data_IF_890112847578
#
_entry.id   IF_890112847578
#
_cell.length_a   1.000
_cell.length_b   1.000
_cell.length_c   1.000
_cell.angle_alpha   90.00
_cell.angle_beta   90.00
_cell.angle_gamma   90.00
#
_symmetry.space_group_name_H-M   'P 1'
#
loop_
_entity.id
_entity.type
_entity.pdbx_description
1 polymer ?
#
# COMPACT_ATOMS: atom_id res chain seq x y z
N UNK A 1 -13.53 9.35 6.25
CA UNK A 1 -12.47 8.42 7.80
C UNK A 1 -11.28 8.09 7.99
N UNK A 2 -10.78 8.60 8.48
CA UNK A 2 -9.31 7.83 8.28
C UNK A 2 -9.19 6.81 9.52
N UNK A 3 -9.00 5.42 8.97
CA UNK A 3 -8.70 4.00 10.13
C UNK A 3 -7.68 4.52 10.46
N UNK A 4 -7.16 3.38 11.15
CA UNK A 4 -5.78 3.25 11.82
C UNK A 4 -5.79 1.70 12.42
N UNK A 5 -4.93 1.42 12.66
CA UNK A 5 -4.52 0.00 13.69
C UNK A 5 -3.15 0.92 14.42
N UNK A 6 -3.09 0.60 15.53
CA UNK A 6 -2.35 1.50 16.08
C UNK A 6 -1.56 0.30 17.71
N UNK A 7 -0.88 0.78 18.41
CA UNK A 7 0.22 0.02 19.50
C UNK A 7 0.11 2.00 20.58
N UNK A 8 -0.37 1.72 21.58
CA UNK A 8 -0.64 2.18 22.68
C UNK A 8 -0.02 1.07 23.88
N UNK A 9 0.66 1.69 24.91
CA UNK A 9 1.03 1.37 26.53
C UNK A 9 0.65 -0.23 26.02
N UNK A 10 1.77 -0.90 24.81
CA UNK A 10 2.09 -2.37 24.48
C UNK A 10 0.88 -3.15 24.37
N UNK A 11 -0.34 -2.48 24.11
CA UNK A 11 -1.34 -2.82 23.08
C UNK A 11 -1.82 -2.68 21.97
N UNK A 12 -2.38 -3.59 20.83
CA UNK A 12 -2.59 -3.17 19.55
C UNK A 12 -4.12 -3.23 19.51
N UNK A 13 -4.58 -1.93 19.15
CA UNK A 13 -6.00 -1.63 18.73
C UNK A 13 -6.39 -1.04 17.51
N UNK A 14 -7.75 -1.01 17.16
CA UNK A 14 -8.01 -0.07 15.82
C UNK A 14 -8.91 0.97 16.43
N UNK A 15 -8.74 2.21 15.22
CA UNK A 15 -9.28 3.35 15.50
C UNK A 15 -9.60 4.30 14.42
N UNK A 16 -10.14 5.56 15.03
CA UNK A 16 -9.74 6.75 14.08
C UNK A 16 -9.69 7.82 14.54
N UNK A 17 -8.74 8.28 13.30
CA UNK A 17 -7.93 9.87 13.54
C UNK A 17 -9.29 10.90 13.41
N UNK A 18 -9.19 11.59 14.90
CA UNK A 18 -9.89 12.84 15.00
C UNK A 18 -9.84 13.82 15.43
N UNK A 19 -9.13 14.93 14.28
CA UNK A 19 -7.94 15.88 14.60
C UNK A 19 -6.56 15.47 14.69
N UNK A 20 -6.12 15.89 15.72
CA UNK A 20 -4.20 14.79 16.35
C UNK A 20 -4.65 13.61 17.58
N UNK A 21 -5.93 13.58 17.77
CA UNK A 21 -5.97 12.53 18.52
C UNK A 21 -6.42 11.04 17.81
N UNK A 22 -6.44 9.73 18.18
CA UNK A 22 -7.45 8.72 17.76
C UNK A 22 -8.52 8.68 18.70
N UNK A 23 -9.34 7.98 17.98
CA UNK A 23 -10.69 7.28 19.20
C UNK A 23 -10.13 5.86 18.68
N UNK A 24 -10.40 4.95 20.29
CA UNK A 24 -10.12 3.79 20.16
C UNK A 24 -11.42 2.91 20.40
N UNK A 25 -11.24 1.98 19.70
CA UNK A 25 -12.70 1.39 19.56
C UNK A 25 -12.39 0.15 20.31
N UNK A 26 -11.53 0.18 21.03
CA UNK A 26 -11.31 -1.75 22.13
C UNK A 26 -12.89 -1.65 22.82
N UNK A 27 -13.18 -0.49 23.27
CA UNK A 27 -14.27 -0.39 24.80
C UNK A 27 -15.02 -0.33 23.94
N UNK A 28 -15.62 -0.36 22.35
CA UNK A 28 -16.59 -0.41 22.24
C UNK A 28 -17.51 -2.00 21.70
N UNK A 29 -18.50 -1.87 21.34
CA UNK A 29 -19.00 -3.35 20.26
C UNK A 29 -18.49 -3.38 19.05
N UNK A 30 -17.00 -2.68 18.15
CA UNK A 30 -16.78 -3.10 17.00
C UNK A 30 -15.69 -4.06 17.34
N UNK A 31 -15.47 -4.63 16.30
CA UNK A 31 -14.06 -5.72 16.54
C UNK A 31 -13.12 -5.42 16.39
N UNK A 32 -12.00 -5.86 17.41
CA UNK A 32 -10.44 -5.48 17.15
C UNK A 32 -10.14 -5.33 16.67
N UNK A 33 -10.16 -6.33 15.18
CA UNK A 33 -8.79 -5.78 14.11
C UNK A 33 -9.92 -5.25 12.78
N UNK A 34 -8.78 -4.72 11.91
CA UNK A 34 -9.19 -4.22 10.73
C UNK A 34 -9.96 -4.62 9.78
N UNK A 35 -10.00 -5.92 9.59
CA UNK A 35 -10.58 -6.70 8.48
C UNK A 35 -11.80 -7.16 9.09
N UNK A 36 -12.33 -7.65 10.27
CA UNK A 36 -13.42 -7.92 10.62
C UNK A 36 -14.25 -6.31 11.04
N UNK A 37 -13.61 -5.28 11.35
CA UNK A 37 -13.99 -4.32 11.08
C UNK A 37 -14.62 -3.79 9.41
N UNK A 38 -14.04 -3.53 8.83
CA UNK A 38 -14.04 -3.24 7.55
C UNK A 38 -15.10 -4.46 6.93
N UNK A 39 -15.58 -5.74 7.25
CA UNK A 39 -16.46 -6.65 6.78
C UNK A 39 -17.67 -6.21 7.36
N UNK A 40 -17.61 -5.24 8.33
CA UNK A 40 -19.16 -4.80 9.01
C UNK A 40 -19.68 -3.79 7.80
N UNK A 41 -19.20 -3.22 6.49
CA UNK A 41 -19.55 -2.39 6.14
C UNK A 41 -19.91 -1.30 6.29
N UNK A 42 -20.93 -0.87 6.18
CA UNK A 42 -21.35 0.16 6.21
C UNK A 42 -22.14 0.68 8.17
N UNK A 43 -22.53 -0.40 8.33
CA UNK A 43 -22.81 -0.92 10.22
C UNK A 43 -21.96 -0.25 10.95
N UNK A 44 -20.50 -0.64 9.84
CA UNK A 44 -19.46 -0.59 11.10
C UNK A 44 -19.11 0.72 11.32
N UNK A 45 -18.92 1.21 10.19
CA UNK A 45 -18.59 3.33 9.86
C UNK A 45 -19.92 4.10 10.44
N UNK A 46 -21.22 3.48 10.24
CA UNK A 46 -22.03 3.86 11.44
C UNK A 46 -21.62 4.24 12.73
N UNK A 47 -21.75 2.82 13.20
CA UNK A 47 -21.13 2.36 14.31
C UNK A 47 -20.02 3.50 15.23
N UNK A 48 -18.94 3.51 14.04
CA UNK A 48 -17.54 4.58 14.88
C UNK A 48 -17.83 5.86 14.41
N UNK A 49 -18.96 6.20 13.77
CA UNK A 49 -19.00 7.92 13.71
C UNK A 49 -19.77 7.96 14.70
N UNK A 50 -20.78 7.41 15.45
CA UNK A 50 -21.14 7.81 16.73
C UNK A 50 -20.72 7.38 17.80
N UNK A 51 -19.57 6.91 17.70
CA UNK A 51 -18.21 6.52 18.99
C UNK A 51 -17.20 7.73 18.80
N UNK A 52 -17.19 8.37 17.75
CA UNK A 52 -16.50 9.38 17.49
C UNK A 52 -16.56 11.20 17.71
N UNK A 53 -18.32 11.19 17.50
CA UNK A 53 -18.90 12.13 18.06
C UNK A 53 -19.05 12.16 19.38
N UNK A 54 -19.17 11.32 19.84
CA UNK A 54 -19.26 10.97 21.70
C UNK A 54 -18.63 10.67 22.61
N UNK A 55 -17.25 10.36 22.30
CA UNK A 55 -15.90 9.68 22.80
C UNK A 55 -15.31 11.09 23.28
N UNK A 56 -15.23 10.72 24.86
CA UNK A 56 -14.51 11.69 25.77
C UNK A 56 -12.98 11.15 25.57
N UNK A 57 -12.83 9.91 25.55
CA UNK A 57 -11.45 9.40 25.61
C UNK A 57 -10.80 9.67 24.05
N UNK A 58 -9.49 10.33 24.18
CA UNK A 58 -8.79 10.55 22.98
C UNK A 58 -7.49 10.66 23.18
N UNK A 59 -6.74 9.82 22.69
CA UNK A 59 -5.52 9.43 22.78
C UNK A 59 -4.48 10.14 21.90
N UNK A 60 -3.98 11.17 22.18
CA UNK A 60 -2.81 11.83 21.37
C UNK A 60 -2.25 10.98 20.20
N UNK A 61 -2.41 11.10 19.10
CA UNK A 61 -1.60 10.73 17.85
C UNK A 61 -0.12 10.54 18.04
N UNK A 62 0.75 11.46 18.45
CA UNK A 62 2.07 11.55 18.89
C UNK A 62 2.40 10.46 19.89
N UNK A 63 1.75 10.25 20.78
CA UNK A 63 1.60 8.87 21.57
C UNK A 63 2.19 7.26 21.60
N UNK A 64 1.03 7.16 20.04
CA UNK A 64 1.35 5.78 19.51
C UNK A 64 2.15 5.42 18.34
N UNK A 65 1.76 4.39 18.55
CA UNK A 65 2.88 3.74 16.91
C UNK A 65 2.03 3.11 16.32
N UNK A 66 1.32 3.82 14.86
CA UNK A 66 0.71 3.75 14.17
C UNK A 66 1.31 2.25 13.22
N UNK A 67 0.59 1.46 13.32
CA UNK A 67 1.37 -0.36 12.22
C UNK A 67 0.41 0.07 10.70
N UNK A 68 0.77 -0.69 10.21
CA UNK A 68 -0.01 -1.13 9.27
C UNK A 68 -1.54 -1.02 9.05
N UNK A 69 -2.65 -0.04 8.65
CA UNK A 69 -3.79 -0.50 8.84
C UNK A 69 -4.47 -1.86 8.95
N UNK A 70 -3.81 -2.72 8.08
CA UNK A 70 -4.21 -4.00 8.17
C UNK A 70 -2.96 -4.82 8.14
N UNK A 71 -2.29 -5.12 9.15
CA UNK A 71 -1.44 -5.77 9.22
C UNK A 71 -1.16 -7.91 8.58
N UNK A 72 -2.10 -8.27 8.32
CA UNK A 72 -2.20 -9.37 7.59
C UNK A 72 -3.15 -9.53 6.44
N UNK A 73 -3.23 -8.98 6.03
CA UNK A 73 -4.22 -8.73 4.60
C UNK A 73 -4.07 -10.46 4.12
N UNK A 74 -5.66 -10.87 3.23
CA UNK A 74 -5.40 -11.81 3.28
C UNK A 74 -4.88 -12.36 1.68
N UNK A 75 -4.96 -11.53 0.84
CA UNK A 75 -4.30 -11.10 -0.17
C UNK A 75 -3.36 -9.42 -0.16
N UNK A 76 -2.40 -9.83 -1.09
CA UNK A 76 -1.88 -8.41 -1.66
C UNK A 76 -1.40 -8.68 -3.37
N UNK A 77 -2.53 -7.78 -3.88
CA UNK A 77 -2.33 -8.69 -5.26
C UNK A 77 -1.64 -6.91 -6.05
N UNK A 78 -0.61 -6.82 -6.41
CA UNK A 78 0.01 -5.68 -7.32
C UNK A 78 -0.07 -5.74 -8.29
N UNK A 79 0.50 -4.54 -8.84
CA UNK A 79 -0.36 -4.18 -9.88
C UNK A 79 1.21 -3.71 -10.99
N UNK A 80 2.28 -4.28 -11.67
CA UNK A 80 3.80 -4.07 -12.45
C UNK A 80 3.28 -3.17 -13.77
N UNK A 81 3.84 -1.71 -14.17
CA UNK A 81 3.68 -1.21 -14.85
C UNK A 81 2.43 -0.73 -15.74
N UNK A 82 1.67 0.22 -14.19
CA UNK A 82 0.52 0.23 -14.88
C UNK A 82 0.54 2.09 -15.11
N UNK A 83 1.67 2.76 -15.29
CA UNK A 83 1.75 3.73 -16.03
C UNK A 83 2.37 4.23 -16.69
N UNK A 84 2.01 5.21 -17.81
CA UNK A 84 2.27 5.19 -19.23
C UNK A 84 4.20 5.68 -19.19
N UNK A 85 4.57 6.67 -18.85
CA UNK A 85 5.53 7.03 -18.17
C UNK A 85 6.51 5.98 -18.08
N UNK A 86 6.45 5.12 -17.05
CA UNK A 86 7.13 4.22 -16.35
C UNK A 86 7.50 3.40 -17.38
N UNK A 87 6.11 2.86 -18.41
CA UNK A 87 6.16 1.88 -19.38
C UNK A 87 7.26 2.37 -20.59
N UNK A 88 6.98 3.29 -20.52
CA UNK A 88 8.13 4.05 -21.81
C UNK A 88 9.54 4.32 -20.94
N UNK A 89 9.71 4.22 -20.08
CA UNK A 89 10.54 4.00 -19.53
C UNK A 89 11.67 3.05 -19.54
N UNK A 90 10.89 1.79 -19.31
CA UNK A 90 11.27 0.63 -18.84
C UNK A 90 11.46 -0.26 -20.66
N UNK A 91 10.46 0.53 -21.48
CA UNK A 91 10.60 0.20 -22.88
C UNK A 91 12.37 0.71 -23.58
N UNK A 92 12.55 1.49 -22.81
CA UNK A 92 14.25 2.06 -23.50
C UNK A 92 15.45 1.55 -22.67
N UNK A 93 14.96 0.42 -21.95
CA UNK A 93 16.02 -0.63 -21.57
C UNK A 93 15.96 -2.06 -22.39
N UNK A 94 16.77 -3.12 -21.77
CA UNK A 94 16.95 -4.35 -22.53
C UNK A 94 16.30 -5.08 -22.75
N UNK A 95 14.57 -4.67 -21.87
CA UNK A 95 13.40 -5.41 -21.54
C UNK A 95 12.20 -4.97 -22.80
N UNK A 96 12.64 -4.45 -24.07
CA UNK A 96 12.07 -4.25 -24.97
C UNK A 96 10.66 -4.86 -25.20
N UNK A 97 10.62 -6.10 -24.64
CA UNK A 97 10.02 -7.02 -25.06
C UNK A 97 8.88 -7.18 -24.21
N UNK A 98 8.46 -6.47 -22.70
CA UNK A 98 7.77 -6.99 -21.90
C UNK A 98 6.63 -5.63 -22.09
N UNK A 99 7.21 -4.15 -22.72
CA UNK A 99 6.16 -3.31 -22.32
C UNK A 99 5.01 -3.54 -23.38
N UNK A 100 5.21 -4.02 -24.55
CA UNK A 100 4.26 -4.16 -25.92
C UNK A 100 3.03 -5.21 -25.34
N UNK A 101 3.80 -6.54 -24.34
CA UNK A 101 2.46 -7.12 -24.35
C UNK A 101 1.40 -6.68 -23.64
N UNK A 102 1.56 -6.04 -22.71
CA UNK A 102 1.09 -5.27 -21.28
C UNK A 102 -0.28 -4.12 -21.54
N UNK A 103 0.05 -3.75 -23.09
CA UNK A 103 -0.99 -2.78 -23.14
C UNK A 103 -2.63 -3.05 -23.26
N UNK A 104 -2.98 -4.55 -23.20
CA UNK A 104 -3.92 -5.50 -23.29
C UNK A 104 -4.86 -5.56 -21.87
N UNK A 105 -4.27 -6.22 -20.65
CA UNK A 105 -4.32 -6.47 -19.62
C UNK A 105 -3.45 -6.20 -18.20
N UNK A 106 -3.89 -6.07 -17.56
CA UNK A 106 -2.61 -5.83 -15.99
C UNK A 106 -1.98 -7.04 -16.12
N UNK A 107 -1.03 -6.76 -15.50
CA UNK A 107 0.64 -7.62 -14.79
C UNK A 107 0.20 -7.55 -13.53
N UNK A 108 -0.38 -8.81 -13.20
CA UNK A 108 -0.60 -8.92 -11.64
C UNK A 108 0.11 -10.07 -11.46
N UNK A 109 0.34 -9.29 -10.03
CA UNK A 109 1.61 -10.17 -9.11
C UNK A 109 1.39 -10.32 -7.78
N UNK A 110 1.82 -11.49 -6.89
CA UNK A 110 1.26 -11.24 -5.24
C UNK A 110 2.55 -10.75 -4.45
N UNK A 111 2.53 -10.25 -3.69
CA UNK A 111 3.37 -10.03 -2.33
C UNK A 111 3.00 -11.07 -1.31
N UNK A 112 4.04 -11.26 -0.61
CA UNK A 112 3.76 -12.22 0.14
C UNK A 112 3.25 -11.56 2.08
N UNK A 113 2.87 -11.65 2.30
CA UNK A 113 2.20 -11.41 3.92
C UNK A 113 2.82 -10.65 4.59
N UNK A 114 4.21 -11.68 4.84
CA UNK A 114 5.33 -10.83 5.54
C UNK A 114 6.17 -9.76 5.12
N UNK A 115 5.55 -9.50 4.20
CA UNK A 115 6.40 -8.43 3.78
C UNK A 115 5.58 -6.82 4.57
N UNK A 116 4.15 -7.06 4.77
CA UNK A 116 3.44 -6.28 5.49
C UNK A 116 4.76 -5.52 6.69
N UNK A 117 4.53 -3.80 6.29
CA UNK A 117 5.55 -3.30 7.42
C UNK A 117 4.98 -1.95 7.96
N UNK A 118 4.97 -1.09 8.45
CA UNK A 118 4.26 0.17 8.78
C UNK A 118 4.30 1.47 8.37
N UNK A 119 4.08 2.21 8.25
CA UNK A 119 4.30 3.81 7.43
C UNK A 119 5.33 4.52 8.04
N UNK A 120 5.96 4.32 9.24
CA UNK A 120 6.93 4.72 9.91
C UNK A 120 8.19 3.73 10.37
N UNK A 121 7.35 2.37 10.13
CA UNK A 121 8.55 1.41 10.79
C UNK A 121 9.81 1.09 9.25
N UNK A 122 11.12 0.40 9.68
CA UNK A 122 12.52 0.70 8.95
C UNK A 122 12.01 0.01 7.99
N UNK A 123 12.59 0.14 6.96
CA UNK A 123 12.86 -1.00 5.83
C UNK A 123 14.14 -1.74 5.75
N UNK A 124 14.11 -3.08 5.40
CA UNK A 124 15.32 -3.71 5.72
C UNK A 124 16.29 -3.70 4.63
N UNK A 125 17.04 -2.88 4.36
CA UNK A 125 18.24 -3.33 3.29
C UNK A 125 18.67 -4.92 3.36
N UNK A 126 18.75 -5.76 2.80
CA UNK A 126 19.08 -7.30 2.85
C UNK A 126 20.54 -7.48 2.36
N UNK A 127 21.03 -8.11 3.28
CA UNK A 127 22.82 -8.81 3.03
C UNK A 127 23.07 -9.30 1.66
N UNK A 128 22.11 -10.20 1.18
CA UNK A 128 22.10 -10.78 -0.04
C UNK A 128 21.39 -9.71 -1.76
N UNK A 129 21.67 -8.49 -1.14
CA UNK A 129 21.59 -7.78 -2.75
C UNK A 129 21.90 -5.96 -2.30
N UNK A 130 21.88 -5.56 -2.73
CA UNK A 130 22.72 -3.76 -2.92
C UNK A 130 21.47 -3.05 -3.94
N UNK A 131 20.99 -3.77 -3.93
CA UNK A 131 20.02 -3.00 -5.64
C UNK A 131 18.40 -3.08 -5.20
N UNK A 132 18.47 -2.14 -3.85
CA UNK A 132 17.04 -1.67 -3.19
C UNK A 132 16.25 -1.07 -3.79
N UNK A 133 15.11 -0.75 -4.21
CA UNK A 133 14.42 0.31 -5.49
C UNK A 133 12.79 0.58 -4.06
N UNK A 134 12.36 1.25 -4.22
CA UNK A 134 11.08 2.06 -3.70
C UNK A 134 10.02 2.33 -5.12
N UNK A 135 9.21 2.23 -4.79
CA UNK A 135 7.84 2.50 -5.63
C UNK A 135 6.76 2.91 -4.77
N UNK A 136 6.39 4.20 -4.91
CA UNK A 136 5.74 4.92 -4.19
C UNK A 136 3.98 4.43 -5.43
N UNK A 137 3.24 4.05 -4.54
CA UNK A 137 1.50 3.90 -4.69
C UNK A 137 0.36 4.25 -4.73
N UNK A 138 -0.60 4.24 -4.82
CA UNK A 138 -2.05 4.12 -4.94
C UNK A 138 -2.04 2.82 -4.26
N UNK A 139 -3.21 2.36 -2.62
CA UNK A 139 -2.93 1.34 -3.04
C UNK A 139 -4.75 1.57 -2.49
N UNK A 140 -5.34 0.75 -2.72
CA UNK A 140 -6.97 0.23 -2.62
C UNK A 140 -7.02 -0.93 -1.52
N UNK A 141 -7.99 -0.88 -0.85
CA UNK A 141 -8.96 -1.69 0.39
C UNK A 141 -10.24 -2.57 0.03
N UNK A 142 -10.00 -3.84 -0.33
CA UNK A 142 -11.86 -4.27 -0.86
C UNK A 142 -12.51 -4.58 0.28
N UNK A 143 -13.40 -3.90 0.78
CA UNK A 143 -15.06 -3.80 1.45
C UNK A 143 -15.52 -4.59 1.61
N UNK A 144 -15.77 -5.57 0.58
CA UNK A 144 -16.91 -6.43 0.27
C UNK A 144 -16.36 -7.86 -0.59
N UNK A 145 -16.60 -9.16 0.12
CA UNK A 145 -16.85 -10.15 -0.64
C UNK A 145 -17.16 -10.44 -1.74
N UNK A 146 -16.53 -10.27 -2.96
CA UNK A 146 -16.81 -10.42 -4.29
C UNK A 146 -16.54 -11.39 -5.21
N UNK A 147 -17.15 -11.39 -6.22
CA UNK A 147 -16.52 -12.00 -7.45
C UNK A 147 -17.50 -11.58 -8.89
N UNK A 148 -16.81 -11.66 -9.79
CA UNK A 148 -17.09 -10.91 -11.01
C UNK A 148 -18.17 -9.73 -11.27
N UNK A 149 -17.16 -8.60 -10.56
CA UNK A 149 -18.05 -7.48 -10.58
C UNK A 149 -17.38 -6.64 -11.62
N UNK A 150 -18.72 -5.94 -12.34
CA UNK A 150 -18.50 -5.07 -13.52
C UNK A 150 -17.75 -3.48 -13.00
N UNK A 151 -17.38 -3.05 -14.24
CA UNK A 151 -16.26 -2.14 -13.93
C UNK A 151 -17.54 -1.02 -13.60
N UNK A 152 -18.79 -0.74 -13.63
CA UNK A 152 -19.64 0.10 -13.13
C UNK A 152 -20.44 -0.24 -11.44
N UNK A 153 -19.88 -1.28 -11.06
CA UNK A 153 -20.43 -1.60 -9.63
C UNK A 153 -19.23 -1.73 -9.28
N UNK A 154 -17.45 -1.23 -9.12
CA UNK A 154 -16.49 -1.56 -8.90
C UNK A 154 -16.51 -0.53 -7.46
N UNK A 155 -16.65 0.45 -7.41
CA UNK A 155 -16.43 1.54 -6.48
C UNK A 155 -17.39 1.23 -5.08
N UNK A 156 -17.89 0.10 -5.66
CA UNK A 156 -19.14 0.09 -4.36
C UNK A 156 -18.88 -1.41 -3.47
N UNK A 157 -17.61 -1.94 -4.28
CA UNK A 157 -16.99 -2.78 -3.37
C UNK A 157 -15.52 -2.10 -2.44
N UNK A 158 -15.23 -1.31 -2.88
CA UNK A 158 -13.98 -0.70 -2.38
C UNK A 158 -14.18 0.17 -1.49
N UNK A 159 -13.60 -0.07 -0.28
CA UNK A 159 -14.03 0.33 1.37
C UNK A 159 -12.87 1.81 1.49
N UNK A 160 -11.57 2.05 0.81
CA UNK A 160 -10.60 3.13 0.73
C UNK A 160 -9.73 2.72 0.45
N UNK A 161 -8.89 3.85 0.66
CA UNK A 161 -7.46 4.27 -0.26
C UNK A 161 -6.34 4.06 0.91
N UNK A 162 -5.36 4.14 0.55
CA UNK A 162 -4.02 4.19 1.20
C UNK A 162 -2.91 4.32 0.63
N UNK A 163 -1.44 5.13 1.03
CA UNK A 163 -0.43 5.12 0.44
C UNK A 163 0.15 3.53 0.74
N UNK A 164 0.99 3.19 -0.38
CA UNK A 164 1.76 1.96 -0.33
C UNK A 164 3.23 2.05 -1.35
N UNK A 165 4.07 1.59 -0.60
CA UNK A 165 5.65 1.33 -1.10
C UNK A 165 5.89 -0.10 -1.62
N UNK A 166 5.95 -0.27 -2.96
CA UNK A 166 6.23 -1.72 -3.36
C UNK A 166 7.81 -1.73 -3.50
N UNK A 167 8.35 -1.75 -2.54
CA UNK A 167 10.16 -2.25 -2.15
C UNK A 167 10.60 -3.05 -2.98
N UNK A 168 11.81 -3.34 -3.70
CA UNK A 168 12.28 -3.96 -4.67
C UNK A 168 13.32 -4.55 -4.72
N UNK A 169 13.58 -5.43 -4.63
CA UNK A 169 14.78 -6.33 -4.99
C UNK A 169 15.29 -6.36 -6.37
N UNK A 170 15.83 -5.87 -7.31
CA UNK A 170 16.20 -5.55 -8.50
C UNK A 170 16.61 -6.84 -9.05
N UNK A 171 17.83 -6.91 -8.57
CA UNK A 171 18.81 -8.07 -9.16
C UNK A 171 17.66 -9.80 -8.74
N UNK A 172 17.11 -9.81 -7.67
CA UNK A 172 16.25 -10.66 -7.36
C UNK A 172 15.13 -11.05 -8.48
N UNK A 173 14.61 -9.60 -8.78
CA UNK A 173 13.25 -9.79 -9.61
C UNK A 173 13.39 -9.94 -11.24
N UNK A 174 14.82 -9.73 -11.77
CA UNK A 174 15.41 -10.04 -12.38
C UNK A 174 16.21 -11.29 -12.69
N UNK A 175 16.88 -11.96 -11.97
CA UNK A 175 17.31 -13.36 -11.68
C UNK A 175 17.11 -14.34 -12.78
N UNK A 176 16.13 -14.41 -13.61
CA UNK A 176 16.16 -15.58 -14.63
C UNK A 176 15.07 -14.68 -15.70
N UNK A 177 14.93 -15.90 -16.98
CA UNK A 177 13.40 -15.39 -17.68
C UNK A 177 12.85 -16.69 -17.54
N UNK A 178 11.41 -16.51 -17.22
CA UNK A 178 10.84 -15.02 -16.78
C UNK A 178 10.95 -14.34 -15.81
N UNK A 179 11.27 -13.05 -15.56
CA UNK A 179 11.14 -12.43 -14.37
C UNK A 179 10.62 -13.06 -12.93
N UNK A 180 11.35 -12.54 -11.79
CA UNK A 180 10.38 -13.33 -10.54
C UNK A 180 10.09 -12.24 -9.72
N UNK A 181 8.45 -11.61 -10.16
CA UNK A 181 8.09 -10.47 -9.22
C UNK A 181 7.88 -11.03 -7.49
N UNK A 182 7.32 -12.02 -7.59
CA UNK A 182 7.60 -12.38 -6.00
C UNK A 182 8.66 -12.23 -5.51
N UNK A 183 9.59 -12.79 -5.79
CA UNK A 183 11.06 -13.01 -5.65
C UNK A 183 11.26 -11.44 -5.13
N UNK A 184 11.46 -10.54 -6.23
CA UNK A 184 11.95 -9.35 -6.04
C UNK A 184 10.94 -8.38 -5.19
N UNK A 185 9.86 -8.97 -4.92
CA UNK A 185 8.93 -7.76 -4.26
C UNK A 185 8.27 -8.41 -3.00
N UNK A 186 8.99 -9.57 -2.13
CA UNK A 186 8.16 -9.93 -1.24
C UNK A 186 9.06 -10.32 0.20
N UNK A 187 10.01 -9.62 0.03
CA UNK A 187 10.92 -9.65 1.44
C UNK A 187 10.23 -9.21 2.40
N UNK A 188 10.49 -9.21 3.19
CA UNK A 188 10.39 -8.80 5.05
C UNK A 188 10.83 -7.18 4.80
N UNK A 189 9.55 -6.69 5.40
CA UNK A 189 9.31 -4.89 5.42
C UNK A 189 9.17 -4.49 4.24
N UNK A 190 9.21 -5.20 3.36
CA UNK A 190 8.96 -4.62 1.52
C UNK A 190 7.40 -4.25 1.05
N UNK A 191 6.85 -4.13 2.21
CA UNK A 191 5.28 -3.41 1.67
C UNK A 191 5.04 -2.52 2.92
N UNK A 192 5.62 -1.40 3.20
CA UNK A 192 5.44 -0.52 4.38
C UNK A 192 3.96 0.36 2.96
N UNK A 193 2.96 0.59 4.47
CA UNK A 193 1.49 0.88 3.67
C UNK A 193 0.94 1.79 5.14
N UNK A 194 -0.10 2.71 4.49
CA UNK A 194 -0.83 3.69 5.77
C UNK A 194 -0.40 5.07 5.09
N UNK A 195 -0.66 5.98 6.10
CA UNK A 195 -0.54 5.27 7.80
C UNK A 195 -2.07 5.10 7.97
N UNK A 196 -3.26 5.38 7.23
CA UNK A 196 -4.89 4.77 7.72
C UNK A 196 -5.46 4.58 6.62
N UNK A 197 -6.25 3.85 6.58
CA UNK A 197 -7.05 3.95 5.40
C UNK A 197 -8.41 5.03 5.36
N UNK A 198 -8.42 5.92 4.39
CA UNK A 198 -9.14 6.90 4.20
C UNK A 198 -10.51 6.16 3.11
N UNK A 199 -11.47 6.04 4.39
CA UNK A 199 -12.70 6.01 3.36
C UNK A 199 -13.41 6.00 2.06
N UNK A 200 -13.96 5.50 1.23
CA UNK A 200 -13.98 6.04 -0.13
C UNK A 200 -14.76 7.21 -0.59
N UNK A 201 -16.06 7.39 0.58
CA UNK A 201 -16.34 8.75 0.69
C UNK A 201 -15.91 9.98 1.03
N UNK A 202 -14.96 9.99 1.72
CA UNK A 202 -13.86 10.88 2.07
C UNK A 202 -12.86 11.19 1.10
N UNK A 203 -12.26 10.00 0.16
CA UNK A 203 -11.72 10.57 -0.84
C UNK A 203 -12.57 10.67 -2.35
N UNK A 204 -13.64 10.26 -2.14
CA UNK A 204 -14.29 11.21 -3.57
C UNK A 204 -13.55 10.51 -4.65
N UNK A 205 -12.98 11.14 -5.91
CA UNK A 205 -12.35 10.29 -6.85
C UNK A 205 -11.14 10.05 -6.45
N UNK A 206 -10.86 8.56 -6.48
CA UNK A 206 -9.18 8.30 -6.56
C UNK A 206 -8.40 8.54 -7.45
N UNK A 207 -8.97 9.27 -9.06
CA UNK A 207 -8.26 8.59 -10.24
C UNK A 207 -7.92 10.43 -10.90
N UNK A 208 -7.35 11.12 -9.79
CA UNK A 208 -7.40 12.38 -9.66
C UNK A 208 -6.29 12.81 -8.23
N UNK A 209 -5.66 12.02 -8.09
CA UNK A 209 -4.98 12.60 -6.54
C UNK A 209 -3.53 12.89 -7.21
N UNK A 210 -2.69 13.63 -6.78
CA UNK A 210 -1.29 13.63 -6.86
C UNK A 210 0.01 12.79 -5.87
N UNK A 211 0.47 12.23 -6.73
CA UNK A 211 1.53 11.48 -6.13
C UNK A 211 3.15 11.82 -6.42
N UNK A 212 3.98 11.50 -4.99
CA UNK A 212 4.79 12.10 -5.10
C UNK A 212 5.60 10.97 -3.98
N UNK A 213 6.95 11.12 -4.61
CA UNK A 213 8.00 10.35 -3.61
C UNK A 213 9.00 11.51 -3.67
N UNK A 214 9.83 11.06 -1.91
CA UNK A 214 11.02 11.64 -1.75
C UNK A 214 11.95 10.55 -1.00
N UNK A 215 13.60 10.80 -1.66
CA UNK A 215 14.00 10.38 -1.00
C UNK A 215 15.01 11.32 -0.35
N UNK A 216 15.59 10.97 0.73
CA UNK A 216 16.36 12.16 1.51
C UNK A 216 15.79 13.51 1.22
N UNK A 217 14.30 13.87 0.91
CA UNK A 217 14.07 15.28 0.71
C UNK A 217 14.53 15.65 -0.85
N UNK A 218 14.83 14.75 -1.50
CA UNK A 218 15.16 14.90 -3.20
C UNK A 218 13.54 14.28 -3.53
N UNK A 219 12.61 14.75 -4.74
CA UNK A 219 11.78 14.40 -5.54
C UNK A 219 12.24 13.62 -6.31
N UNK A 220 11.88 12.33 -6.35
CA UNK A 220 12.15 11.49 -7.36
C UNK A 220 10.70 10.54 -8.42
N UNK A 221 9.80 10.90 -7.53
CA UNK A 221 8.65 10.16 -8.49
C UNK A 221 7.74 11.50 -8.25
N UNK A 222 6.45 12.04 -9.25
CA UNK A 222 5.59 12.78 -9.11
C UNK A 222 4.36 12.48 -9.92
N UNK A 223 3.94 12.38 -10.15
CA UNK A 223 3.05 12.10 -11.08
C UNK A 223 1.10 12.19 -10.60
N UNK A 224 -0.31 11.87 -11.20
CA UNK A 224 -1.25 11.86 -11.02
C UNK A 224 -1.63 10.43 -11.16
N UNK A 225 -2.89 9.98 -10.02
CA UNK A 225 -3.61 8.79 -10.71
C UNK A 225 -4.17 8.63 -11.65
N UNK A 226 -4.67 9.97 -12.34
CA UNK A 226 -5.50 10.18 -13.39
C UNK A 226 -4.46 9.09 -14.60
N UNK A 227 -2.95 9.33 -14.58
CA UNK A 227 -2.27 8.79 -15.35
C UNK A 227 -1.82 7.12 -15.37
N UNK A 228 -2.95 6.36 -14.32
CA UNK A 228 -3.00 5.22 -14.34
C UNK A 228 -3.86 4.45 -15.87
N UNK A 229 -2.96 3.12 -16.25
CA UNK A 229 -3.47 2.76 -17.55
C UNK A 229 -4.68 2.13 -17.05
N UNK A 230 -4.65 1.31 -16.62
CA UNK A 230 -5.85 0.33 -15.66
C UNK A 230 -5.93 0.97 -13.93
N UNK A 231 -7.39 1.86 -14.31
CA UNK A 231 -7.92 2.66 -13.14
C UNK A 231 -8.63 1.48 -12.17
N UNK A 232 -8.66 1.83 -10.28
CA UNK A 232 -8.85 1.03 -9.87
C UNK A 232 -10.00 0.05 -9.70
N UNK A 233 -11.38 0.99 -10.55
CA UNK A 233 -12.23 -0.23 -11.15
C UNK A 233 -12.61 -1.23 -11.88
N UNK A 234 -11.51 -0.85 -13.24
CA UNK A 234 -10.68 -1.64 -14.37
C UNK A 234 -10.04 -2.78 -13.25
N UNK A 235 -9.56 -2.76 -12.50
CA UNK A 235 -8.32 -3.65 -11.90
C UNK A 235 -9.45 -4.50 -10.58
N UNK A 236 -10.41 -3.78 -9.90
CA UNK A 236 -12.05 -4.74 -9.42
C UNK A 236 -12.27 -5.73 -10.26
N UNK A 237 -12.73 -5.21 -11.43
CA UNK A 237 -13.42 -5.97 -12.72
C UNK A 237 -12.48 -7.10 -13.32
N UNK A 238 -10.99 -6.81 -13.62
CA UNK A 238 -10.05 -7.67 -13.79
C UNK A 238 -9.91 -8.88 -12.84
N UNK A 239 -9.51 -8.69 -11.53
CA UNK A 239 -8.89 -9.32 -10.48
C UNK A 239 -10.24 -9.87 -9.88
N UNK A 240 -11.29 -9.22 -10.36
CA UNK A 240 -12.67 -10.41 -9.37
C UNK A 240 -13.02 -11.22 -10.61
N UNK A 241 -12.75 -11.21 -11.12
CA UNK A 241 -12.81 -12.34 -12.73
C UNK A 241 -12.31 -13.47 -12.58
N UNK A 242 -10.79 -13.71 -11.88
CA UNK A 242 -9.93 -14.25 -11.68
C UNK A 242 -10.08 -15.15 -9.90
N UNK A 243 -10.23 -13.82 -9.17
CA UNK A 243 -10.19 -14.36 -7.66
C UNK A 243 -11.32 -13.96 -7.04
N UNK A 244 -11.67 -14.92 -5.89
CA UNK A 244 -12.73 -14.10 -4.79
C UNK A 244 -12.42 -13.22 -4.08
N UNK A 245 -12.11 -11.71 -4.20
CA UNK A 245 -11.85 -10.77 -3.63
C UNK A 245 -12.31 -10.75 -2.05
N UNK A 246 -11.92 -10.64 -0.99
CA UNK A 246 -12.25 -10.67 0.37
C UNK A 246 -12.05 -8.98 1.01
N UNK A 247 -12.68 -8.55 1.77
CA UNK A 247 -12.35 -7.83 3.03
C UNK A 247 -11.45 -7.45 3.47
N UNK A 248 -10.50 -6.48 3.10
CA UNK A 248 -8.93 -5.97 3.60
C UNK A 248 -8.29 -6.92 2.65
N UNK A 249 -8.46 -7.09 1.74
CA UNK A 249 -7.50 -7.77 0.55
C UNK A 249 -6.85 -5.85 -0.12
N UNK A 250 -5.57 -6.18 -0.15
CA UNK A 250 -5.01 -4.98 -0.18
C UNK A 250 -4.48 -4.74 -2.11
N UNK A 251 -5.03 -3.67 -2.98
CA UNK A 251 -4.31 -3.96 -4.46
C UNK A 251 -3.45 -2.30 -4.72
N UNK A 252 -2.21 -2.67 -4.22
CA UNK A 252 -1.41 -1.07 -4.90
C UNK A 252 -1.55 -1.52 -6.36
N UNK A 253 -1.65 -0.16 -6.94
CA UNK A 253 -1.94 -0.09 -8.40
C UNK A 253 -1.10 -0.04 -9.56
N UNK A 254 0.26 -0.14 -8.62
CA UNK A 254 1.48 0.11 -9.53
C UNK A 254 1.97 1.70 -9.51
N UNK A 255 3.12 1.91 -9.72
CA UNK A 255 4.34 3.09 -9.75
C UNK A 255 4.35 3.95 -10.73
N UNK A 256 4.45 5.12 -10.65
CA UNK A 256 4.69 6.16 -11.40
C UNK A 256 6.99 5.96 -12.29
N UNK A 257 6.74 6.59 -13.45
CA UNK A 257 8.24 6.74 -13.42
C UNK A 257 9.09 7.50 -12.25
N UNK A 258 10.78 7.60 -12.39
CA UNK A 258 11.39 7.89 -11.54
C UNK A 258 11.81 6.98 -10.44
N UNK A 259 11.83 5.55 -10.32
CA UNK A 259 12.26 4.71 -9.41
C UNK A 259 13.92 4.55 -9.67
N UNK A 260 14.58 3.92 -8.65
CA UNK A 260 15.83 3.83 -8.77
C UNK A 260 16.32 2.62 -9.77
N UNK A 261 15.59 1.84 -10.56
CA UNK A 261 15.89 1.23 -11.86
C UNK A 261 16.60 1.30 -12.78
N UNK A 262 15.77 2.93 -13.17
CA UNK A 262 16.05 3.44 -14.25
C UNK A 262 17.39 4.27 -13.65
N UNK A 263 17.93 5.08 -12.63
CA UNK A 263 18.58 6.26 -12.19
C UNK A 263 19.95 5.29 -12.06
N UNK A 264 19.69 3.91 -11.61
CA UNK A 264 20.99 2.75 -10.73
C UNK A 264 21.09 3.82 -9.26
N UNK A 265 20.57 4.76 -8.81
CA UNK A 265 20.45 5.22 -7.55
C UNK A 265 19.84 4.65 -6.40
N UNK A 266 20.45 3.28 -6.17
CA UNK A 266 19.86 2.30 -5.10
C UNK A 266 19.76 2.81 -3.65
N UNK A 267 19.03 2.71 -3.02
CA UNK A 267 18.77 3.00 -1.46
C UNK A 267 19.90 2.35 -0.88
N UNK A 268 20.19 3.02 0.35
CA UNK A 268 21.13 2.64 1.04
C UNK A 268 21.00 2.40 2.55
N UNK A 269 21.58 1.73 3.68
CA UNK A 269 20.77 2.31 4.83
C UNK A 269 21.32 3.88 5.38
N UNK A 270 20.53 4.39 5.80
CA UNK A 270 20.40 5.82 6.60
C UNK A 270 19.54 6.40 5.45
N UNK A 271 19.49 6.13 4.13
CA UNK A 271 18.39 6.76 3.22
C UNK A 271 16.76 6.79 4.14
N UNK A 272 16.16 7.79 3.48
CA UNK A 272 14.66 8.02 4.10
C UNK A 272 13.86 7.90 3.18
N UNK A 273 12.88 7.62 2.94
CA UNK A 273 11.26 7.23 1.61
C UNK A 273 10.22 7.52 2.35
N UNK A 274 10.15 8.94 1.64
CA UNK A 274 8.86 9.69 2.00
C UNK A 274 7.89 9.59 0.72
N UNK A 275 6.84 8.78 0.75
CA UNK A 275 5.71 8.45 -0.52
C UNK A 275 4.54 9.55 0.54
N UNK A 276 3.67 10.63 -0.70
CA UNK A 276 3.03 11.16 -0.33
C UNK A 276 1.79 11.37 -1.47
N UNK A 277 0.46 11.14 -1.23
CA UNK A 277 -0.26 10.77 -1.54
C UNK A 277 -1.46 12.33 -1.44
N UNK A 278 -2.15 12.73 -2.34
CA UNK A 278 -3.29 13.95 -1.56
C UNK A 278 -4.21 12.90 -1.47
N UNK A 279 -4.77 13.74 0.02
CA UNK A 279 -5.71 13.31 1.07
C UNK A 279 -5.19 12.21 1.64
N UNK A 280 -4.84 11.48 1.12
CA UNK A 280 -4.50 10.02 1.72
C UNK A 280 -2.87 10.28 2.74
N UNK A 281 -2.31 11.33 3.04
CA UNK A 281 -1.12 11.68 4.18
C UNK A 281 0.25 10.89 2.87
N UNK A 282 1.00 10.51 4.11
CA UNK A 282 2.17 10.06 3.90
C UNK A 282 2.56 8.79 4.55
N UNK A 283 3.59 7.91 4.08
CA UNK A 283 4.53 7.29 5.00
C UNK A 283 5.71 7.69 4.57
N UNK A 284 6.38 7.27 5.95
CA UNK A 284 8.21 7.54 5.81
C UNK A 284 9.28 6.52 6.09
N UNK A 285 9.72 5.92 6.06
CA UNK A 285 10.85 4.74 6.25
C UNK A 285 12.14 4.91 6.27
N UNK A 286 12.54 4.84 7.10
CA UNK A 286 13.82 4.94 6.97
C UNK A 286 14.85 3.24 6.59
N UNK A 287 15.27 3.39 5.90
CA UNK A 287 16.31 2.16 5.19
C UNK A 287 17.31 1.64 6.23
N UNK A 288 17.55 0.79 6.63
CA UNK A 288 18.13 0.05 7.83
C UNK A 288 19.36 -0.68 7.22
N UNK A 289 20.28 -0.85 7.47
CA UNK A 289 20.71 -2.93 7.25
C UNK A 289 20.01 -3.88 7.91
N UNK A 290 19.44 -5.06 7.42
CA UNK A 290 19.28 -6.63 7.84
C UNK A 290 19.64 -6.45 9.34
N UNK A 291 19.00 -6.72 10.51
CA UNK A 291 19.53 -6.63 11.56
C UNK A 291 19.93 -7.84 11.56
N UNK A 292 21.24 -8.48 12.53
CA UNK A 292 22.00 -9.60 12.54
C UNK A 292 21.48 -10.65 13.22
N UNK A 293 20.63 -10.33 14.02
CA UNK A 293 19.50 -10.94 15.01
C UNK A 293 18.66 -11.70 14.20
N UNK A 294 18.32 -11.26 12.52
CA UNK A 294 17.13 -11.76 11.37
C UNK A 294 17.72 -13.38 12.09
N UNK A 295 16.62 -14.50 12.39
CA UNK A 295 16.81 -15.75 12.49
C UNK A 295 17.50 -16.34 11.25
N UNK A 296 18.76 -16.96 11.76
CA UNK A 296 19.48 -17.66 11.22
C UNK A 296 19.52 -19.13 12.04
N UNK A 297 19.47 -20.18 11.06
CA UNK A 297 19.39 -21.38 11.31
C UNK A 297 20.34 -22.19 12.44
#
# INVERSE_FOLDING_TARGET
MKLVTFTFNGTTSIGAINGDHIVDFSDSSLPNNMIDFIALGDQGLDTAKKLIDNSEIKIELSKVHLKAPITKPSKILAVGLNYKEHQDEVAQTAAKTIGKAQEKYPNIFNKQNSSVNGPYDDVHRPRASEFLDYEGELGFIIGKKCRHVPYDKAAGVIYGYTVVNDVTIRDWQMRGPPMTMTMGKSWDTHCPFGPYIVTSDEVGDPHNLKLETYVNGELRQSASTSDLIFDCFTLVEYLSTAFTLEPGDLIPTGTPAGSAVMTRNWLKAGDEIKIEIEKLGFINNKVIEEPEDTPAY
#
